data_IF_031346702590
#
_entry.id   IF_031346702590
#
_cell.length_a   1.000
_cell.length_b   1.000
_cell.length_c   1.000
_cell.angle_alpha   90.00
_cell.angle_beta   90.00
_cell.angle_gamma   90.00
#
_symmetry.space_group_name_H-M   'P 1'
#
loop_
_entity.id
_entity.type
_entity.pdbx_description
1 polymer ?
#
# COMPACT_ATOMS: atom_id res chain seq x y z
N UNK A 1 -31.05 0.72 -30.75
CA UNK A 1 -29.73 1.64 -30.30
C UNK A 1 -29.25 1.41 -29.34
N UNK A 2 -28.08 0.14 -29.49
CA UNK A 2 -27.74 -0.36 -28.21
C UNK A 2 -27.22 0.25 -27.37
N UNK A 3 -27.89 0.69 -26.21
CA UNK A 3 -27.18 1.10 -24.96
C UNK A 3 -25.88 0.78 -24.26
N UNK A 4 -24.99 0.84 -25.17
CA UNK A 4 -23.54 0.18 -24.57
C UNK A 4 -23.78 0.67 -23.03
N UNK A 5 -23.73 -0.56 -22.42
CA UNK A 5 -23.66 0.02 -20.77
C UNK A 5 -22.42 0.44 -20.24
N UNK A 6 -22.52 1.54 -19.98
CA UNK A 6 -21.34 2.69 -19.73
C UNK A 6 -20.83 2.24 -18.42
N UNK A 7 -19.95 1.73 -18.16
CA UNK A 7 -18.75 1.50 -16.80
C UNK A 7 -19.20 2.20 -15.93
N UNK A 8 -19.69 2.40 -14.65
CA UNK A 8 -19.29 3.02 -13.55
C UNK A 8 -18.05 3.73 -13.14
N UNK A 9 -16.93 4.80 -12.92
CA UNK A 9 -15.97 5.08 -12.71
C UNK A 9 -14.90 3.73 -11.90
N UNK A 10 -15.38 3.40 -10.85
CA UNK A 10 -15.09 2.51 -9.96
C UNK A 10 -14.88 1.10 -11.19
N UNK A 11 -15.78 0.85 -11.14
CA UNK A 11 -15.81 -0.20 -12.27
C UNK A 11 -15.09 -0.23 -13.58
N UNK A 12 -14.60 0.92 -14.03
CA UNK A 12 -12.90 1.10 -14.77
C UNK A 12 -11.98 1.42 -14.17
N UNK A 13 -11.91 1.80 -13.53
CA UNK A 13 -10.73 1.63 -12.32
C UNK A 13 -10.42 -0.10 -11.93
N UNK A 14 -11.39 -0.74 -11.48
CA UNK A 14 -11.23 -2.22 -11.28
C UNK A 14 -10.37 -2.80 -12.70
N UNK A 15 -11.24 -2.80 -13.93
CA UNK A 15 -11.04 -3.39 -15.15
C UNK A 15 -9.76 -2.87 -15.34
N UNK A 16 -9.49 -1.49 -15.28
CA UNK A 16 -7.61 -1.13 -15.62
C UNK A 16 -6.70 -1.71 -15.03
N UNK A 17 -7.15 -1.61 -13.60
CA UNK A 17 -5.79 -3.07 -12.66
C UNK A 17 -5.66 -4.37 -13.19
N UNK A 18 -7.37 -4.79 -13.63
CA UNK A 18 -6.73 -6.25 -14.56
C UNK A 18 -6.09 -6.30 -15.71
N UNK A 19 -6.72 -5.41 -16.12
CA UNK A 19 -5.95 -5.47 -17.76
C UNK A 19 -3.95 -5.56 -17.58
N UNK A 20 -3.54 -4.46 -16.48
CA UNK A 20 -2.40 -4.13 -16.39
C UNK A 20 -1.91 -5.35 -15.91
N UNK A 21 -2.50 -6.02 -14.63
CA UNK A 21 -2.30 -7.23 -14.44
C UNK A 21 -1.54 -8.35 -14.88
N UNK A 22 -2.87 -8.76 -16.14
CA UNK A 22 -2.84 -9.45 -16.91
C UNK A 22 -1.61 -9.36 -18.17
N UNK A 23 -1.72 -7.78 -18.77
CA UNK A 23 -0.46 -7.30 -19.67
C UNK A 23 1.06 -8.02 -18.94
N UNK A 24 1.51 -7.68 -17.88
CA UNK A 24 2.64 -7.56 -16.15
C UNK A 24 2.79 -9.09 -16.63
N UNK A 25 1.76 -10.26 -16.47
CA UNK A 25 1.65 -11.68 -16.06
C UNK A 25 2.45 -12.35 -17.59
N UNK A 26 1.65 -11.12 -18.87
CA UNK A 26 2.21 -12.32 -19.98
C UNK A 26 3.97 -12.11 -20.09
N UNK A 27 4.46 -10.69 -20.36
CA UNK A 27 5.52 -10.23 -20.52
C UNK A 27 6.55 -10.69 -19.23
N UNK A 28 6.21 -11.40 -18.43
CA UNK A 28 6.65 -11.90 -16.72
C UNK A 28 7.00 -13.14 -17.22
N UNK A 29 6.42 -13.87 -18.12
CA UNK A 29 6.26 -15.34 -19.00
C UNK A 29 7.25 -15.32 -19.92
N UNK A 30 7.58 -14.17 -20.65
CA UNK A 30 8.50 -14.80 -21.84
C UNK A 30 9.67 -14.85 -21.06
N UNK A 31 10.83 -16.30 -22.16
CA UNK A 31 11.84 -16.28 -21.46
C UNK A 31 12.85 -15.40 -21.31
N UNK A 32 13.17 -13.99 -22.13
CA UNK A 32 13.85 -13.26 -21.68
C UNK A 32 13.64 -11.88 -20.46
N UNK A 33 12.14 -12.31 -19.70
CA UNK A 33 11.83 -12.08 -18.51
C UNK A 33 13.46 -12.57 -17.11
N UNK A 34 13.16 -13.93 -17.29
CA UNK A 34 14.43 -14.80 -16.50
C UNK A 34 15.82 -14.81 -17.15
N UNK A 35 16.75 -14.68 -15.92
CA UNK A 35 17.75 -14.41 -15.97
C UNK A 35 18.52 -15.75 -16.71
N UNK A 36 17.81 -17.22 -16.50
CA UNK A 36 18.31 -18.18 -17.01
C UNK A 36 17.67 -18.95 -18.53
N UNK A 37 16.85 -17.66 -18.87
CA UNK A 37 16.07 -17.86 -19.91
C UNK A 37 14.94 -19.19 -19.73
N UNK A 38 14.21 -19.09 -18.83
CA UNK A 38 13.30 -20.53 -18.51
C UNK A 38 11.74 -19.31 -18.51
N UNK A 39 10.92 -20.00 -18.73
CA UNK A 39 9.85 -19.46 -18.64
C UNK A 39 8.87 -19.28 -17.35
N UNK A 40 8.32 -18.49 -16.63
CA UNK A 40 7.70 -18.61 -15.40
C UNK A 40 6.64 -19.50 -15.72
N UNK A 41 6.11 -20.12 -14.40
CA UNK A 41 4.38 -20.73 -14.53
C UNK A 41 3.38 -19.17 -15.09
N UNK A 42 2.43 -19.59 -15.51
CA UNK A 42 1.42 -18.61 -15.73
C UNK A 42 1.10 -18.01 -14.11
N UNK A 43 0.54 -19.38 -13.21
CA UNK A 43 0.35 -18.44 -11.62
C UNK A 43 1.54 -17.83 -10.96
N UNK A 44 2.77 -18.16 -11.39
CA UNK A 44 3.81 -17.19 -10.51
C UNK A 44 4.09 -16.05 -11.24
N UNK A 45 3.90 -15.88 -12.33
CA UNK A 45 3.96 -14.45 -13.03
C UNK A 45 2.35 -14.16 -13.18
N UNK A 46 1.28 -14.43 -12.83
CA UNK A 46 0.25 -13.93 -12.45
C UNK A 46 0.84 -12.36 -10.86
N UNK A 47 0.84 -13.54 -9.63
CA UNK A 47 1.13 -13.51 -8.69
C UNK A 47 2.06 -12.37 -8.63
N UNK A 48 3.28 -12.45 -9.21
CA UNK A 48 3.76 -11.72 -9.29
C UNK A 48 3.57 -10.03 -9.92
N UNK A 49 2.83 -10.15 -10.97
CA UNK A 49 2.31 -9.06 -11.51
C UNK A 49 1.47 -8.29 -10.87
N UNK A 50 0.17 -9.59 -10.34
CA UNK A 50 -0.81 -9.02 -9.25
C UNK A 50 -0.06 -7.68 -8.12
N UNK A 51 1.56 -8.62 -7.26
CA UNK A 51 2.24 -8.15 -6.59
C UNK A 51 2.75 -6.83 -7.06
N UNK A 52 3.33 -6.35 -7.88
CA UNK A 52 3.95 -5.53 -8.79
C UNK A 52 2.85 -4.20 -8.96
N UNK A 53 1.70 -4.75 -9.30
CA UNK A 53 0.58 -3.70 -9.75
C UNK A 53 -0.02 -3.03 -8.59
N UNK A 54 -0.74 -3.76 -7.37
CA UNK A 54 -1.17 -3.89 -6.55
C UNK A 54 -0.32 -3.04 -5.57
N UNK A 55 0.79 -3.31 -6.15
CA UNK A 55 2.56 -2.39 -5.13
C UNK A 55 2.45 -3.28 -3.45
N UNK A 56 2.73 -4.70 -3.69
CA UNK A 56 2.69 -5.15 -2.29
C UNK A 56 3.47 -6.14 -2.03
N UNK A 57 4.34 -6.21 -2.92
CA UNK A 57 5.85 -6.40 -2.56
C UNK A 57 6.24 -8.21 -2.04
N UNK A 58 4.88 -8.74 -2.01
CA UNK A 58 5.07 -10.32 -1.42
C UNK A 58 5.35 -11.15 -3.02
N UNK A 59 6.38 -12.01 -2.98
CA UNK A 59 7.13 -12.66 -4.14
C UNK A 59 7.14 -14.11 -3.86
N UNK A 60 7.06 -14.68 -4.58
CA UNK A 60 6.99 -16.28 -5.04
C UNK A 60 8.92 -16.41 -5.47
N UNK A 61 9.28 -15.68 -6.05
CA UNK A 61 10.48 -16.05 -6.86
C UNK A 61 11.12 -14.73 -6.55
N UNK A 62 12.42 -14.77 -6.26
CA UNK A 62 13.64 -13.57 -5.69
C UNK A 62 13.52 -12.96 -7.27
N UNK A 63 13.53 -11.73 -6.81
CA UNK A 63 13.28 -10.58 -7.83
C UNK A 63 14.91 -9.93 -8.60
N UNK A 64 15.72 -10.09 -6.93
CA UNK A 64 16.65 -9.94 -7.65
C UNK A 64 17.74 -11.00 -8.65
N UNK A 65 17.27 -11.83 -8.44
CA UNK A 65 18.27 -13.32 -8.61
C UNK A 65 17.66 -13.92 -9.62
N UNK A 66 16.21 -14.04 -9.81
CA UNK A 66 15.50 -14.98 -10.94
C UNK A 66 15.44 -13.68 -12.32
N UNK A 67 14.90 -12.74 -12.21
CA UNK A 67 14.65 -11.79 -13.05
C UNK A 67 15.69 -11.37 -13.94
N UNK A 68 16.09 -11.26 -15.12
CA UNK A 68 16.49 -10.28 -16.28
C UNK A 68 16.11 -8.96 -16.04
N UNK A 69 17.70 -8.34 -16.44
CA UNK A 69 17.36 -6.75 -16.70
C UNK A 69 16.06 -6.17 -17.09
N UNK A 70 14.95 -7.14 -18.43
CA UNK A 70 14.02 -6.97 -18.84
C UNK A 70 13.16 -6.89 -17.79
N UNK A 71 12.74 -8.35 -17.18
CA UNK A 71 12.11 -8.41 -16.16
C UNK A 71 11.91 -7.56 -14.95
N UNK A 72 13.00 -7.00 -14.29
CA UNK A 72 13.18 -6.19 -13.21
C UNK A 72 12.79 -4.97 -13.96
N UNK A 73 12.56 -4.50 -15.02
CA UNK A 73 12.43 -3.17 -15.65
C UNK A 73 10.84 -3.58 -15.83
N UNK A 74 10.50 -4.67 -16.21
CA UNK A 74 8.59 -4.92 -16.20
C UNK A 74 8.22 -4.44 -14.81
N UNK A 75 8.70 -5.08 -14.02
CA UNK A 75 8.14 -5.08 -12.48
C UNK A 75 8.42 -3.53 -11.92
N UNK A 76 9.42 -2.58 -12.47
CA UNK A 76 9.38 -1.54 -11.96
C UNK A 76 8.48 -0.43 -12.22
N UNK A 77 8.24 -0.81 -13.85
CA UNK A 77 7.11 -0.05 -14.45
C UNK A 77 5.56 -0.25 -14.35
N UNK A 78 5.37 -1.65 -13.72
CA UNK A 78 4.04 -2.02 -12.74
C UNK A 78 3.84 -1.69 -11.93
N UNK A 79 5.03 -1.50 -10.98
CA UNK A 79 5.14 -1.17 -9.45
C UNK A 79 4.80 0.81 -9.41
N UNK A 80 5.36 1.66 -10.43
CA UNK A 80 5.05 3.12 -11.14
C UNK A 80 3.36 3.38 -11.24
N UNK A 81 2.58 2.35 -12.57
CA UNK A 81 1.51 2.23 -12.94
C UNK A 81 0.85 1.94 -11.89
N UNK A 82 1.16 0.87 -11.30
CA UNK A 82 0.16 0.78 -10.18
C UNK A 82 0.15 1.73 -8.99
N UNK A 83 1.07 2.28 -8.10
CA UNK A 83 1.32 3.01 -7.52
C UNK A 83 0.61 4.30 -7.52
N UNK A 84 1.09 4.64 -8.65
CA UNK A 84 0.46 6.45 -8.90
C UNK A 84 -1.32 6.01 -9.61
N UNK A 85 -1.39 5.22 -10.16
CA UNK A 85 -2.49 4.47 -10.65
C UNK A 85 -2.71 4.91 -12.28
N UNK A 86 -3.14 3.71 -13.23
CA UNK A 86 -3.13 4.03 -14.19
C UNK A 86 -3.74 5.09 -15.17
N UNK A 87 -4.65 5.79 -14.52
CA UNK A 87 -5.40 6.97 -14.74
C UNK A 87 -4.44 8.17 -15.01
N UNK A 88 -3.42 8.42 -14.15
CA UNK A 88 -2.82 9.49 -14.13
C UNK A 88 -1.64 9.70 -14.96
N UNK A 89 -1.22 8.20 -15.82
CA UNK A 89 -0.86 7.70 -16.80
C UNK A 89 -1.23 8.06 -18.08
N UNK A 90 -2.49 8.25 -17.99
CA UNK A 90 -3.15 8.10 -18.98
C UNK A 90 -3.64 9.44 -19.05
N UNK A 91 -3.47 9.98 -18.44
CA UNK A 91 -3.63 11.71 -18.30
C UNK A 91 -2.29 12.22 -18.96
N UNK A 92 -1.71 12.18 -18.22
CA UNK A 92 0.00 12.27 -18.62
C UNK A 92 0.37 12.01 -20.33
N UNK A 93 -0.09 10.68 -20.91
CA UNK A 93 0.35 10.62 -22.42
C UNK A 93 -0.92 11.50 -23.17
N UNK A 94 -1.92 11.80 -22.45
CA UNK A 94 -3.02 12.66 -23.37
C UNK A 94 -2.20 14.43 -23.66
N UNK A 95 -1.90 14.71 -22.62
CA UNK A 95 -1.19 15.47 -21.95
C UNK A 95 -0.18 15.54 -23.07
N UNK A 96 0.73 14.87 -23.45
CA UNK A 96 2.22 15.17 -24.13
C UNK A 96 1.61 14.88 -25.88
N UNK A 97 0.53 13.84 -26.07
CA UNK A 97 0.44 13.98 -26.92
C UNK A 97 -1.02 15.33 -27.59
N UNK A 98 -1.04 16.31 -26.70
CA UNK A 98 -1.86 17.33 -26.88
C UNK A 98 -3.20 17.05 -27.38
N UNK A 99 -3.69 15.74 -26.73
CA UNK A 99 -5.18 15.21 -27.35
C UNK A 99 -5.94 16.20 -26.03
N UNK A 100 -6.91 17.13 -26.37
CA UNK A 100 -8.01 16.97 -25.66
C UNK A 100 -8.69 16.18 -24.48
N UNK A 101 -8.02 15.96 -23.36
CA UNK A 101 -9.17 15.53 -21.67
C UNK A 101 -10.68 15.67 -22.18
N UNK A 102 -11.35 15.14 -22.44
CA UNK A 102 -12.67 15.44 -22.17
C UNK A 102 -13.68 14.88 -20.87
N UNK A 103 -14.86 14.98 -20.66
CA UNK A 103 -15.72 15.43 -19.11
C UNK A 103 -15.33 13.73 -18.76
N UNK A 104 -15.80 13.18 -19.40
CA UNK A 104 -15.50 11.39 -18.82
C UNK A 104 -14.47 10.88 -18.43
N UNK A 105 -13.22 11.34 -18.54
CA UNK A 105 -11.67 11.38 -18.83
C UNK A 105 -11.62 12.03 -17.13
N UNK A 106 -11.92 13.29 -17.50
CA UNK A 106 -11.73 14.34 -15.82
C UNK A 106 -12.55 13.83 -14.91
N UNK A 107 -13.81 12.76 -15.18
CA UNK A 107 -14.52 12.31 -13.98
C UNK A 107 -13.93 11.27 -13.53
N UNK A 108 -12.76 10.30 -14.33
CA UNK A 108 -12.63 8.90 -13.98
C UNK A 108 -11.13 9.27 -13.65
N UNK A 109 -10.19 10.51 -13.79
CA UNK A 109 -9.28 10.72 -12.91
C UNK A 109 -9.64 11.12 -11.29
N UNK A 110 -10.87 12.28 -11.77
CA UNK A 110 -11.40 12.79 -10.40
C UNK A 110 -11.42 12.12 -9.42
N UNK A 111 -12.42 10.80 -9.97
CA UNK A 111 -12.37 9.38 -8.49
C UNK A 111 -11.31 8.63 -8.30
N UNK A 112 -10.31 8.73 -9.31
CA UNK A 112 -8.64 8.20 -8.96
C UNK A 112 -8.24 8.38 -8.23
N UNK A 113 -8.21 9.68 -8.05
CA UNK A 113 -7.50 10.84 -6.86
C UNK A 113 -8.36 10.95 -5.88
N UNK A 114 -9.40 10.02 -5.42
CA UNK A 114 -10.45 10.17 -4.79
C UNK A 114 -10.97 12.24 -4.00
N UNK A 115 -11.24 12.99 -5.07
CA UNK A 115 -11.18 14.40 -5.17
C UNK A 115 -12.35 14.58 -5.65
N UNK A 116 -13.11 15.76 -4.39
CA UNK A 116 -14.52 16.20 -4.53
C UNK A 116 -14.95 16.75 -5.78
N UNK A 117 -13.71 17.73 -6.39
CA UNK A 117 -14.04 19.11 -7.41
C UNK A 117 -12.88 17.96 -8.62
N UNK A 118 -13.99 18.96 -9.73
CA UNK A 118 -13.68 18.28 -11.47
C UNK A 118 -12.40 19.22 -11.44
N UNK A 119 -12.05 20.42 -11.16
CA UNK A 119 -11.60 21.47 -11.78
C UNK A 119 -10.13 21.71 -11.49
N UNK A 120 -9.38 21.74 -12.31
CA UNK A 120 -7.70 21.62 -11.93
C UNK A 120 -7.22 20.03 -12.02
N UNK A 121 -8.33 19.18 -11.85
CA UNK A 121 -7.78 17.90 -12.00
C UNK A 121 -6.59 17.31 -12.54
N UNK A 122 -6.39 18.09 -14.44
CA UNK A 122 -5.15 17.50 -15.25
C UNK A 122 -3.96 18.15 -14.32
N UNK A 123 -3.81 19.55 -13.89
CA UNK A 123 -3.28 20.39 -13.71
C UNK A 123 -2.40 19.51 -11.84
N UNK A 124 -3.63 18.84 -11.64
CA UNK A 124 -2.78 17.85 -10.18
C UNK A 124 -2.29 17.29 -10.12
N UNK A 125 -2.40 16.27 -11.38
CA UNK A 125 -1.83 14.91 -12.16
C UNK A 125 -0.62 15.40 -12.65
N UNK A 126 -0.69 16.38 -13.40
CA UNK A 126 0.91 16.79 -13.42
C UNK A 126 2.04 17.87 -12.38
N UNK A 127 1.68 17.90 -11.38
CA UNK A 127 2.28 17.81 -10.52
C UNK A 127 2.45 17.35 -9.42
N UNK A 128 1.64 16.27 -9.49
CA UNK A 128 2.05 14.52 -8.67
C UNK A 128 3.30 14.09 -9.52
N UNK A 129 3.38 13.90 -10.76
CA UNK A 129 4.07 13.65 -11.43
C UNK A 129 5.27 14.21 -11.22
N UNK A 130 5.41 15.34 -11.39
CA UNK A 130 6.48 16.05 -11.11
C UNK A 130 7.06 16.32 -10.16
N UNK A 131 6.20 16.26 -8.60
CA UNK A 131 6.84 15.73 -7.45
C UNK A 131 7.37 14.12 -7.03
N UNK A 132 6.58 13.41 -7.40
CA UNK A 132 7.33 11.81 -7.88
C UNK A 132 8.49 11.71 -8.16
N UNK A 133 8.59 12.59 -9.71
CA UNK A 133 9.94 12.09 -9.93
C UNK A 133 11.03 13.02 -9.91
N UNK A 134 10.93 13.86 -8.75
CA UNK A 134 11.92 14.83 -8.02
C UNK A 134 12.31 13.99 -6.95
N UNK A 135 11.41 14.15 -6.17
CA UNK A 135 11.54 13.11 -5.08
C UNK A 135 12.14 11.33 -5.39
N UNK A 136 11.82 11.13 -6.10
CA UNK A 136 12.56 9.38 -6.48
C UNK A 136 14.03 9.84 -7.20
N UNK A 137 14.21 11.36 -7.98
CA UNK A 137 15.42 11.63 -8.38
C UNK A 137 16.48 11.92 -7.06
N UNK A 138 15.65 12.82 -6.32
CA UNK A 138 17.10 13.42 -5.01
C UNK A 138 16.87 11.83 -4.41
N UNK A 139 16.22 11.06 -3.61
CA UNK A 139 16.83 10.01 -2.90
C UNK A 139 17.25 8.81 -3.85
N UNK A 140 16.93 8.55 -5.52
CA UNK A 140 17.27 7.90 -5.99
C UNK A 140 18.75 8.11 -6.19
N UNK A 141 19.16 9.49 -6.29
CA UNK A 141 20.44 10.16 -6.33
C UNK A 141 21.50 9.49 -5.59
N UNK A 142 21.28 9.99 -4.13
CA UNK A 142 21.18 9.89 -2.21
C UNK A 142 21.88 8.48 -2.17
N UNK A 143 20.85 7.22 -2.35
CA UNK A 143 21.00 5.39 -2.52
C UNK A 143 21.86 5.23 -3.55
N UNK A 144 21.97 6.03 -4.76
CA UNK A 144 23.04 5.20 -5.69
C UNK A 144 24.25 5.78 -4.93
N UNK A 145 24.99 6.90 -4.69
CA UNK A 145 26.09 7.34 -3.84
C UNK A 145 26.36 6.26 -2.82
N UNK A 146 25.55 5.76 -1.96
CA UNK A 146 25.79 5.43 -1.29
C UNK A 146 25.62 3.76 -1.24
N UNK A 147 25.44 3.09 -2.74
CA UNK A 147 25.70 1.93 -3.10
C UNK A 147 26.76 1.66 -4.06
N UNK A 148 27.06 2.97 -5.29
CA UNK A 148 27.98 2.90 -5.84
C UNK A 148 29.57 2.17 -5.09
N UNK A 149 29.62 2.40 -4.17
CA UNK A 149 31.09 1.60 -3.60
C UNK A 149 31.16 0.84 -3.45
N UNK A 150 29.65 -0.10 -3.04
CA UNK A 150 29.92 -1.61 -2.62
C UNK A 150 29.45 -2.62 -4.14
N UNK A 151 28.91 -1.85 -5.12
CA UNK A 151 28.23 -2.42 -6.79
C UNK A 151 28.73 -1.85 -8.05
N UNK A 152 29.17 -0.84 -7.57
CA UNK A 152 30.00 -0.18 -9.08
C UNK A 152 28.56 0.53 -9.91
N UNK A 153 28.30 0.65 -11.30
CA UNK A 153 27.33 0.84 -11.91
C UNK A 153 26.23 0.23 -11.51
N UNK A 154 25.89 -0.91 -11.09
CA UNK A 154 25.05 -1.53 -11.08
C UNK A 154 24.70 -0.99 -9.89
N UNK A 155 25.21 -0.23 -8.57
CA UNK A 155 24.57 0.44 -7.51
C UNK A 155 24.02 2.00 -8.13
N UNK A 156 24.21 2.72 -9.21
CA UNK A 156 23.52 3.48 -9.29
C UNK A 156 22.11 3.34 -9.75
N UNK A 157 22.18 1.63 -10.18
CA UNK A 157 20.61 1.44 -10.98
C UNK A 157 20.00 1.02 -9.58
N UNK A 158 20.32 0.17 -8.58
CA UNK A 158 20.51 -0.14 -7.36
C UNK A 158 19.12 0.84 -6.56
N UNK A 159 20.08 2.01 -6.50
CA UNK A 159 19.41 3.15 -5.90
C UNK A 159 18.65 4.49 -6.17
N UNK A 160 18.05 4.00 -8.28
CA UNK A 160 17.18 4.43 -8.61
C UNK A 160 15.63 3.47 -8.20
N UNK A 161 16.13 2.16 -9.03
CA UNK A 161 15.00 1.02 -8.51
C UNK A 161 14.75 1.36 -7.05
N UNK A 162 14.91 0.91 -6.57
CA UNK A 162 15.02 1.14 -4.62
C UNK A 162 14.23 2.25 -4.67
N UNK A 163 14.59 3.37 -4.78
CA UNK A 163 13.79 4.71 -5.00
C UNK A 163 12.54 4.83 -5.09
N UNK A 164 11.89 4.37 -6.14
CA UNK A 164 10.87 3.78 -6.93
C UNK A 164 10.18 3.10 -6.33
N UNK A 165 10.94 1.74 -5.92
CA UNK A 165 10.04 0.84 -5.13
C UNK A 165 9.24 1.13 -3.98
N UNK A 166 10.38 1.98 -3.23
CA UNK A 166 10.04 2.96 -1.83
C UNK A 166 9.21 3.99 -2.01
N UNK A 167 9.12 5.03 -2.03
CA UNK A 167 8.32 5.97 -2.77
C UNK A 167 6.48 5.37 -3.26
N UNK A 168 6.76 3.73 -3.92
CA UNK A 168 5.74 3.62 -4.39
C UNK A 168 4.94 2.73 -3.53
N UNK A 169 5.68 2.38 -2.03
CA UNK A 169 5.49 1.53 -1.62
C UNK A 169 5.31 0.15 -1.71
N UNK A 170 6.26 -0.45 -2.41
CA UNK A 170 5.84 -1.84 -3.21
C UNK A 170 6.58 -2.56 -2.33
N UNK A 171 7.95 -2.58 -1.91
CA UNK A 171 8.61 -3.47 -0.75
C UNK A 171 9.55 -4.59 -1.96
N UNK A 172 9.36 -4.28 -3.34
CA UNK A 172 10.22 -5.06 -3.76
C UNK A 172 11.94 -4.67 -3.67
N UNK A 173 13.31 -5.60 -3.99
CA UNK A 173 14.44 -5.21 -3.90
C UNK A 173 15.19 -6.21 -4.81
N UNK A 174 15.93 -5.16 -5.12
CA UNK A 174 17.08 -5.93 -6.50
C UNK A 174 18.65 -6.86 -5.68
N UNK A 175 18.68 -7.24 -3.60
CA UNK A 175 19.44 -7.49 -3.40
C UNK A 175 19.53 -8.89 -3.39
N UNK A 176 18.92 -10.12 -3.88
CA UNK A 176 18.74 -10.89 -4.08
C UNK A 176 18.62 -11.99 -2.55
N UNK A 177 18.31 -13.21 -2.63
CA UNK A 177 18.12 -13.99 -1.77
C UNK A 177 17.02 -13.68 -0.61
N UNK A 178 15.84 -12.96 -1.40
CA UNK A 178 14.96 -12.75 -0.48
C UNK A 178 15.26 -11.68 0.52
N UNK A 179 16.98 -11.36 0.80
CA UNK A 179 17.05 -10.79 2.37
C UNK A 179 17.00 -9.29 2.31
N UNK A 180 16.28 -8.69 0.80
CA UNK A 180 15.59 -7.00 1.66
C UNK A 180 16.75 -6.37 2.08
N UNK A 181 16.78 -5.34 3.14
CA UNK A 181 17.65 -4.80 3.32
C UNK A 181 18.20 -4.84 5.00
N UNK A 182 18.29 -6.08 4.88
CA UNK A 182 18.73 -6.63 6.34
C UNK A 182 20.56 -6.09 6.32
N UNK A 183 21.11 -6.44 5.00
CA UNK A 183 22.73 -6.03 5.36
C UNK A 183 23.19 -4.58 6.01
N UNK A 184 21.99 -3.87 5.43
CA UNK A 184 21.95 -2.46 6.13
C UNK A 184 20.82 -2.37 7.08
N UNK A 185 21.05 -2.71 7.65
CA UNK A 185 20.10 -2.78 9.59
C UNK A 185 21.12 -1.57 10.36
N UNK A 186 22.22 -1.05 9.99
CA UNK A 186 23.17 -0.07 11.00
C UNK A 186 23.17 1.07 9.70
N UNK A 187 22.58 0.94 8.85
CA UNK A 187 23.43 2.14 7.95
C UNK A 187 22.03 3.39 8.03
N UNK A 188 22.59 4.44 8.48
CA UNK A 188 21.48 5.59 8.81
C UNK A 188 21.11 6.17 7.45
N UNK A 189 21.66 6.22 6.07
CA UNK A 189 21.64 6.92 5.17
C UNK A 189 20.75 6.05 4.66
N UNK A 190 20.42 4.40 4.68
CA UNK A 190 19.88 3.76 3.63
C UNK A 190 18.70 4.20 4.46
N UNK A 191 18.89 3.61 5.96
CA UNK A 191 17.18 3.68 6.58
C UNK A 191 16.59 5.25 6.39
N UNK A 192 17.18 6.08 6.90
CA UNK A 192 16.58 7.33 6.44
C UNK A 192 15.78 7.56 5.40
N UNK A 193 16.74 7.48 3.67
CA UNK A 193 16.01 7.64 2.74
C UNK A 193 15.01 6.63 2.26
N UNK A 194 14.81 5.19 2.76
CA UNK A 194 13.83 4.42 2.58
C UNK A 194 12.74 4.71 3.27
N UNK A 195 12.43 4.82 4.64
CA UNK A 195 11.51 5.41 5.23
C UNK A 195 11.10 6.78 4.65
N UNK A 196 11.78 7.56 4.76
CA UNK A 196 11.38 9.13 3.91
C UNK A 196 10.68 8.83 2.70
N UNK A 197 10.90 8.06 1.50
CA UNK A 197 10.38 7.89 0.55
C UNK A 197 8.92 7.36 0.65
N UNK A 198 9.13 5.86 1.74
CA UNK A 198 7.87 5.49 1.95
C UNK A 198 6.67 6.06 2.81
N UNK A 199 7.10 7.31 3.83
CA UNK A 199 6.50 8.27 4.56
C UNK A 199 6.12 9.36 3.56
N UNK A 200 6.29 9.92 2.92
CA UNK A 200 5.80 10.54 1.49
C UNK A 200 5.32 10.00 0.46
N UNK A 201 5.48 8.66 -0.13
CA UNK A 201 4.85 8.31 -0.72
C UNK A 201 3.03 7.19 -0.19
N UNK A 202 3.13 7.17 1.54
CA UNK A 202 2.33 7.40 2.07
C UNK A 202 1.09 8.39 2.92
N UNK A 203 2.06 9.74 3.06
CA UNK A 203 1.31 10.55 3.36
C UNK A 203 -0.38 11.09 2.17
N UNK A 204 0.13 10.47 1.13
CA UNK A 204 -1.77 10.97 0.23
C UNK A 204 -0.78 12.47 -0.83
N UNK A 205 -1.38 12.52 -2.12
CA UNK A 205 -0.83 13.55 -2.44
C UNK A 205 -1.36 14.66 -2.43
N UNK A 206 -2.96 14.68 -1.93
CA UNK A 206 -3.81 16.00 -1.43
C UNK A 206 -3.14 16.36 -0.27
N UNK A 207 -2.49 15.08 0.58
CA UNK A 207 -2.07 15.89 2.08
C UNK A 207 -0.83 16.70 1.94
N UNK A 208 0.71 16.29 0.76
CA UNK A 208 1.51 16.69 0.52
C UNK A 208 1.19 18.34 -0.46
N UNK A 209 -0.36 18.30 -0.79
CA UNK A 209 -0.23 19.69 -1.69
C UNK A 209 -0.68 20.45 -0.88
N UNK A 210 -1.36 20.43 0.44
CA UNK A 210 -1.59 21.17 1.48
C UNK A 210 -0.79 21.49 2.23
N UNK A 211 -0.01 20.78 2.34
CA UNK A 211 1.13 21.59 3.36
C UNK A 211 2.14 22.28 2.85
N UNK A 212 2.73 22.16 1.41
CA UNK A 212 3.28 22.72 0.58
C UNK A 212 2.73 24.23 0.42
N UNK A 213 1.26 24.45 -0.01
CA UNK A 213 0.56 25.49 -0.01
C UNK A 213 0.33 26.31 1.33
N UNK A 214 0.04 25.76 2.49
CA UNK A 214 -0.32 26.18 3.62
C UNK A 214 1.13 26.72 4.30
N UNK A 215 1.81 26.04 4.13
CA UNK A 215 3.15 25.57 5.40
C UNK A 215 2.87 26.44 6.81
N UNK A 216 1.20 26.07 7.10
CA UNK A 216 1.12 25.77 8.52
C UNK A 216 0.26 25.19 9.10
N UNK A 217 0.41 24.25 9.97
CA UNK A 217 -0.64 23.29 10.79
C UNK A 217 -1.95 23.63 10.88
N UNK A 218 -2.06 24.99 11.45
CA UNK A 218 -3.45 25.78 11.84
C UNK A 218 -4.62 25.97 10.79
N UNK A 219 -3.68 26.33 9.60
CA UNK A 219 -3.98 26.34 8.23
C UNK A 219 -4.12 25.20 7.50
N UNK A 220 -3.84 24.34 7.78
CA UNK A 220 -4.14 22.75 7.32
C UNK A 220 -5.47 22.68 6.79
N UNK A 221 -5.75 21.93 6.18
CA UNK A 221 -7.72 21.10 5.74
C UNK A 221 -7.79 19.99 7.48
N UNK A 222 -8.49 19.63 7.71
CA UNK A 222 -8.86 18.66 8.79
C UNK A 222 -8.10 17.11 8.33
N UNK A 223 -8.28 16.81 7.22
CA UNK A 223 -8.23 15.54 6.39
C UNK A 223 -6.59 15.87 6.57
N UNK A 224 -5.64 16.47 6.33
CA UNK A 224 -4.23 17.06 6.21
C UNK A 224 -3.56 16.65 7.60
N UNK A 225 -4.46 17.40 9.12
CA UNK A 225 -4.08 17.38 9.91
C UNK A 225 -4.41 16.03 10.73
N UNK A 226 -5.46 15.20 10.43
CA UNK A 226 -5.91 13.76 10.78
C UNK A 226 -4.97 12.89 10.35
N UNK A 227 -4.27 13.06 9.02
CA UNK A 227 -3.13 12.37 8.66
C UNK A 227 -1.90 12.66 8.87
N UNK A 228 -1.53 13.71 9.04
CA UNK A 228 -0.21 13.95 9.54
C UNK A 228 -0.11 13.40 11.12
N UNK A 229 -0.94 14.14 12.23
CA UNK A 229 -1.14 13.55 13.59
C UNK A 229 -0.74 12.11 13.41
N UNK A 230 -1.70 11.16 12.75
CA UNK A 230 -1.95 9.82 12.94
C UNK A 230 -0.35 8.76 12.42
N UNK A 231 -0.03 9.85 11.46
CA UNK A 231 1.01 8.85 10.85
C UNK A 231 2.29 9.21 11.97
N UNK A 232 2.25 10.35 12.63
CA UNK A 232 3.48 10.43 13.58
C UNK A 232 3.57 9.79 14.72
N UNK A 233 1.84 9.71 15.23
CA UNK A 233 1.44 8.71 16.36
C UNK A 233 1.78 7.18 15.94
N UNK A 234 1.39 7.01 15.23
CA UNK A 234 1.71 5.18 14.40
C UNK A 234 3.21 5.14 14.27
N UNK A 235 4.00 5.80 13.84
CA UNK A 235 5.67 5.90 13.72
C UNK A 235 5.76 5.67 14.77
N UNK A 236 5.72 6.97 15.58
CA UNK A 236 6.82 6.96 17.04
C UNK A 236 6.46 5.94 17.83
N UNK A 237 4.85 5.72 18.11
CA UNK A 237 4.59 4.14 19.04
C UNK A 237 4.77 3.33 18.57
N UNK A 238 4.59 2.97 17.22
CA UNK A 238 5.19 1.44 16.74
C UNK A 238 6.93 1.85 16.71
N UNK A 239 7.55 2.87 16.66
CA UNK A 239 8.94 2.70 17.22
C UNK A 239 9.67 1.70 18.86
N UNK A 240 8.45 2.42 19.39
CA UNK A 240 8.69 2.62 21.17
C UNK A 240 8.46 1.11 21.40
N UNK A 241 7.07 0.87 20.76
CA UNK A 241 6.63 -0.66 21.30
C UNK A 241 7.23 -1.86 20.75
N UNK A 242 8.41 -1.29 19.16
CA UNK A 242 9.18 -3.06 18.94
C UNK A 242 10.22 -2.51 19.60
N UNK A 243 10.55 -1.50 19.84
CA UNK A 243 11.99 -1.38 20.74
C UNK A 243 11.96 -2.21 21.80
N UNK A 244 10.48 -1.58 22.58
CA UNK A 244 10.91 -2.27 23.93
C UNK A 244 10.41 -3.45 23.89
N UNK A 245 9.48 -4.33 23.33
CA UNK A 245 9.25 -5.90 22.84
C UNK A 245 10.45 -6.82 22.57
N UNK A 246 11.48 -6.07 21.54
CA UNK A 246 12.32 -6.76 20.87
C UNK A 246 13.83 -6.82 21.50
N UNK A 247 13.78 -5.52 23.25
CA UNK A 247 15.25 -4.90 22.96
C UNK A 247 16.13 -6.30 23.76
N UNK A 248 15.62 -7.50 24.36
CA UNK A 248 16.32 -8.18 24.88
C UNK A 248 16.14 -9.30 24.50
N UNK A 249 16.01 -9.54 22.19
CA UNK A 249 15.88 -10.49 21.76
C UNK A 249 17.03 -10.71 21.00
N UNK A 250 17.60 -11.77 21.12
CA UNK A 250 19.40 -12.02 20.32
C UNK A 250 19.05 -12.38 19.28
N UNK A 251 17.90 -12.95 18.56
CA UNK A 251 17.78 -12.83 16.91
C UNK A 251 17.09 -11.59 16.12
N UNK A 252 17.35 -10.75 16.94
CA UNK A 252 16.86 -9.16 16.42
C UNK A 252 17.73 -8.06 17.06
N UNK A 253 16.75 -6.86 18.00
CA UNK A 253 17.50 -6.00 18.53
C UNK A 253 18.82 -6.29 19.78
N UNK A 254 18.49 -7.66 20.55
CA UNK A 254 19.57 -7.62 21.63
C UNK A 254 20.82 -8.13 20.92
N UNK A 255 21.09 -8.19 19.71
CA UNK A 255 22.34 -8.69 19.23
C UNK A 255 22.92 -7.30 18.84
N UNK A 256 22.25 -5.63 18.30
CA UNK A 256 22.49 -4.62 17.59
C UNK A 256 22.89 -3.68 18.73
N UNK A 257 23.78 -2.85 18.30
CA UNK A 257 24.08 -1.66 18.87
C UNK A 257 23.10 -0.75 18.84
N UNK A 258 23.04 0.34 20.29
CA UNK A 258 21.81 1.04 20.33
C UNK A 258 21.34 1.92 19.26
N UNK A 259 22.52 2.54 18.20
CA UNK A 259 21.78 3.26 16.82
C UNK A 259 21.38 2.37 16.09
N UNK A 260 21.45 1.06 15.77
CA UNK A 260 21.01 -0.26 15.03
C UNK A 260 20.14 -0.96 15.60
N UNK A 261 19.59 -0.62 16.43
CA UNK A 261 18.58 -1.30 17.03
C UNK A 261 17.41 -0.08 17.20
N UNK A 262 17.52 1.46 17.00
CA UNK A 262 17.03 2.64 16.62
C UNK A 262 16.38 2.63 15.25
N UNK A 263 17.42 2.01 14.29
CA UNK A 263 16.75 2.19 13.20
C UNK A 263 16.21 0.97 12.57
N UNK A 264 16.90 0.10 13.35
CA UNK A 264 15.77 -1.24 12.92
C UNK A 264 14.33 -1.25 13.78
N UNK A 265 13.84 -0.74 14.79
CA UNK A 265 12.71 -0.37 15.10
C UNK A 265 12.24 0.73 14.36
N UNK A 266 12.53 1.91 13.94
CA UNK A 266 12.32 2.87 13.14
C UNK A 266 11.54 1.89 11.88
N UNK A 267 12.61 1.47 10.73
CA UNK A 267 11.95 0.57 9.88
C UNK A 267 10.57 0.09 10.27
N UNK A 268 11.23 -1.16 11.69
CA UNK A 268 10.11 -1.88 11.36
C UNK A 268 8.47 -1.16 11.72
N UNK A 269 8.70 -0.16 12.35
CA UNK A 269 7.20 1.17 12.23
C UNK A 269 6.94 1.73 11.19
N UNK A 270 7.46 1.98 10.68
CA UNK A 270 7.28 2.75 9.07
C UNK A 270 6.85 1.68 8.06
N UNK A 271 7.34 0.56 8.13
CA UNK A 271 7.76 -0.53 6.88
C UNK A 271 5.89 -1.12 6.38
N UNK A 272 5.47 -1.75 8.17
CA UNK A 272 4.54 -2.12 7.85
C UNK A 272 3.24 -1.28 7.33
N UNK A 273 3.50 -0.32 7.44
CA UNK A 273 2.37 0.87 6.64
C UNK A 273 2.86 0.97 5.07
N UNK A 274 2.54 -0.44 4.63
CA UNK A 274 2.10 -0.48 3.09
C UNK A 274 3.51 -0.28 2.17
N UNK A 275 4.43 -0.92 3.17
CA UNK A 275 6.20 -0.70 2.25
C UNK A 275 6.88 -1.86 2.14
N UNK A 276 6.90 -2.86 2.45
CA UNK A 276 7.37 -4.42 2.84
C UNK A 276 9.01 -4.69 3.06
N UNK A 277 9.70 -3.61 3.10
CA UNK A 277 11.11 -3.11 3.73
C UNK A 277 11.29 -4.03 4.88
N UNK A 278 12.15 -4.87 5.21
CA UNK A 278 12.60 -5.41 6.56
C UNK A 278 14.53 -5.36 6.44
N UNK A 279 14.61 -4.82 7.59
CA UNK A 279 16.05 -4.46 8.40
C UNK A 279 16.47 -6.10 9.28
N UNK A 280 15.56 -6.54 9.77
CA UNK A 280 15.00 -7.71 10.65
C UNK A 280 15.00 -9.04 10.37
N UNK A 281 15.48 -9.96 10.68
CA UNK A 281 14.37 -11.37 10.09
C UNK A 281 13.13 -11.32 10.55
N UNK A 282 12.20 -11.43 10.15
CA UNK A 282 10.60 -11.78 10.38
C UNK A 282 10.09 -12.73 11.46
N UNK A 283 10.87 -14.13 10.90
CA UNK A 283 11.18 -14.94 11.74
C UNK A 283 11.08 -15.11 13.16
N UNK A 284 12.25 -13.93 13.46
CA UNK A 284 13.04 -14.39 14.81
C UNK A 284 12.10 -13.28 15.59
N UNK A 285 10.98 -12.24 15.14
CA UNK A 285 10.20 -12.28 16.18
C UNK A 285 9.83 -12.40 16.93
N UNK A 286 9.45 -11.43 18.34
CA UNK A 286 8.48 -12.83 19.43
C UNK A 286 7.26 -12.82 19.04
N UNK A 287 6.39 -13.44 19.33
CA UNK A 287 4.51 -13.30 19.29
C UNK A 287 4.22 -12.08 19.45
N UNK A 288 4.57 -11.08 20.85
CA UNK A 288 3.49 -10.01 21.02
C UNK A 288 3.72 -9.31 19.63
N UNK A 289 5.46 -8.98 18.98
CA UNK A 289 5.85 -8.36 18.10
C UNK A 289 5.03 -8.81 16.89
N UNK A 290 4.79 -10.01 16.50
CA UNK A 290 4.32 -10.29 15.07
C UNK A 290 2.67 -9.93 15.20
N UNK A 291 1.68 -9.56 16.24
CA UNK A 291 0.84 -9.46 16.12
C UNK A 291 0.59 -8.13 16.42
N UNK A 292 1.51 -6.87 17.05
CA UNK A 292 1.44 -5.71 16.51
C UNK A 292 1.58 -4.96 15.41
N UNK A 293 2.83 -5.77 15.08
CA UNK A 293 3.24 -5.69 13.19
C UNK A 293 1.97 -6.10 12.60
N UNK A 294 1.11 -7.22 12.66
CA UNK A 294 -0.16 -7.55 12.37
C UNK A 294 -1.54 -6.51 12.48
N UNK A 295 -1.48 -5.65 13.24
CA UNK A 295 -2.42 -4.26 13.40
C UNK A 295 -1.79 -3.24 12.88
N UNK A 296 -0.25 -3.06 12.74
CA UNK A 296 0.42 -1.99 12.05
C UNK A 296 0.36 -1.94 10.55
N UNK A 297 0.03 -2.90 10.01
CA UNK A 297 -0.22 -3.53 8.82
C UNK A 297 -1.45 -3.35 8.42
N UNK A 298 -2.68 -4.36 9.23
CA UNK A 298 -4.17 -3.42 8.99
C UNK A 298 -4.47 -2.15 8.58
N UNK A 299 -3.63 -1.32 9.48
CA UNK A 299 -3.50 0.24 9.19
C UNK A 299 -2.64 0.51 8.48
N UNK A 300 -3.31 0.53 7.13
CA UNK A 300 -2.61 0.81 5.78
C UNK A 300 -2.24 2.25 5.63
N UNK A 301 -2.19 2.69 4.46
CA UNK A 301 -1.73 3.89 4.33
C UNK A 301 -2.28 5.27 4.42
N UNK A 302 -2.58 6.48 4.04
CA UNK A 302 -3.75 7.58 3.79
C UNK A 302 -4.28 7.31 2.20
N UNK A 303 -5.54 8.51 2.86
CA UNK A 303 -6.11 8.18 1.43
C UNK A 303 -5.61 8.75 0.42
N UNK A 304 -5.51 8.66 -1.27
CA UNK A 304 -4.91 9.35 -2.10
C UNK A 304 -3.66 9.18 -2.37
N UNK A 305 -2.80 8.20 -1.53
CA UNK A 305 -1.63 7.98 -1.01
C UNK A 305 -1.39 6.54 -2.49
N UNK A 306 -0.27 6.04 -2.45
CA UNK A 306 0.50 4.95 -3.18
C UNK A 306 0.37 3.88 -2.66
N UNK A 307 0.36 3.63 -1.17
CA UNK A 307 -0.44 2.48 -0.02
C UNK A 307 -1.76 2.20 -0.09
N UNK A 308 -1.71 0.93 -0.07
CA UNK A 308 -3.23 0.20 -0.15
C UNK A 308 -3.89 0.32 1.23
N UNK A 309 -5.04 -0.94 1.88
CA UNK A 309 -5.20 -1.47 2.90
C UNK A 309 -6.00 -0.69 3.73
N UNK A 310 -6.90 -0.71 4.47
CA UNK A 310 -8.14 0.43 5.98
C UNK A 310 -6.81 1.59 5.83
N UNK A 311 -7.51 2.53 5.41
CA UNK A 311 -6.70 4.19 5.53
C UNK A 311 -6.57 4.25 6.55
N UNK A 312 -5.64 5.35 7.12
CA UNK A 312 -5.17 6.09 8.47
C UNK A 312 -5.90 6.61 8.84
N UNK A 313 -7.03 7.35 8.26
CA UNK A 313 -8.21 8.08 8.23
C UNK A 313 -9.67 7.20 9.22
N UNK A 314 -9.93 6.26 8.28
CA UNK A 314 -10.94 5.52 8.75
C UNK A 314 -10.51 4.86 10.02
N UNK A 315 -9.86 4.31 10.15
CA UNK A 315 -9.14 3.82 12.03
C UNK A 315 -9.19 4.59 12.62
N UNK A 316 -8.62 5.84 12.19
CA UNK A 316 -8.64 6.97 13.48
C UNK A 316 -9.95 7.51 13.97
N UNK A 317 -11.02 7.90 12.21
CA UNK A 317 -12.53 8.04 12.94
C UNK A 317 -12.98 6.86 13.42
N UNK A 318 -12.45 5.86 13.63
CA UNK A 318 -13.76 4.97 14.28
C UNK A 318 -12.77 4.76 16.10
N UNK A 319 -11.49 5.26 15.84
CA UNK A 319 -11.37 5.33 17.63
C UNK A 319 -11.90 6.35 18.19
N UNK A 320 -11.99 7.41 17.75
CA UNK A 320 -11.94 8.79 17.56
C UNK A 320 -13.81 8.45 18.41
N UNK A 321 -14.71 7.97 17.20
CA UNK A 321 -16.06 7.42 17.02
C UNK A 321 -16.26 6.64 18.79
N UNK A 322 -15.61 5.99 18.98
CA UNK A 322 -15.22 5.04 20.14
C UNK A 322 -15.06 5.91 21.07
N UNK A 323 -14.01 6.06 21.13
CA UNK A 323 -13.83 7.61 22.38
C UNK A 323 -15.40 8.61 22.88
N UNK A 324 -15.76 9.09 22.10
CA UNK A 324 -16.52 10.39 21.91
C UNK A 324 -18.04 9.11 22.47
N UNK A 325 -18.51 8.13 22.34
CA UNK A 325 -19.47 7.29 22.75
C UNK A 325 -19.42 7.05 24.36
N UNK A 326 -18.28 6.40 24.72
CA UNK A 326 -17.70 6.33 25.78
C UNK A 326 -18.00 7.69 26.30
N UNK A 327 -17.68 8.68 26.00
CA UNK A 327 -17.78 10.37 26.51
C UNK A 327 -18.88 10.65 26.88
N UNK A 328 -20.26 10.11 25.84
CA UNK A 328 -21.61 10.43 25.96
C UNK A 328 -22.25 11.46 25.10
N UNK A 329 -21.22 11.82 23.83
CA UNK A 329 -21.07 12.51 23.07
C UNK A 329 -22.13 12.10 22.20
N UNK A 330 -23.11 13.01 21.50
CA UNK A 330 -23.72 11.92 20.44
C UNK A 330 -23.34 12.24 18.63
N UNK A 331 -22.22 13.47 18.91
CA UNK A 331 -21.77 13.90 17.56
C UNK A 331 -20.54 14.13 17.53
N UNK A 332 -19.26 13.19 16.34
CA UNK A 332 -17.74 13.00 16.69
C UNK A 332 -17.80 14.29 15.89
N UNK A 333 -16.66 15.38 17.28
CA UNK A 333 -16.14 16.30 16.94
C UNK A 333 -14.73 16.18 17.13
N UNK A 334 -13.84 16.55 15.87
CA UNK A 334 -12.06 17.22 16.08
C UNK A 334 -12.06 18.17 15.57
N UNK A 335 -10.53 18.62 15.88
CA UNK A 335 -10.17 19.88 15.46
C UNK A 335 -11.20 21.13 15.31
N UNK A 336 -12.67 21.47 16.02
CA UNK A 336 -13.47 22.38 16.07
C UNK A 336 -14.40 21.65 14.84
N UNK A 337 -14.39 20.62 14.13
CA UNK A 337 -15.36 20.71 13.20
C UNK A 337 -15.51 19.31 13.58
N UNK A 338 -17.33 19.18 12.70
CA UNK A 338 -18.56 18.08 12.94
C UNK A 338 -17.96 17.05 11.79
N UNK A 339 -18.07 15.84 12.00
CA UNK A 339 -18.09 14.37 11.06
C UNK A 339 -20.18 13.99 11.15
N UNK A 340 -19.66 13.93 9.91
CA UNK A 340 -21.08 13.60 9.26
C UNK A 340 -21.26 12.15 9.76
N UNK A 341 -22.30 11.51 10.31
CA UNK A 341 -23.03 10.61 10.26
C UNK A 341 -23.14 9.17 9.28
N UNK A 342 -22.90 9.83 7.80
CA UNK A 342 -22.90 9.09 7.27
C UNK A 342 -21.13 9.16 6.41
N UNK A 343 -20.27 9.85 6.92
CA UNK A 343 -18.79 9.19 6.68
C UNK A 343 -18.20 8.14 7.92
N UNK A 344 -19.00 8.17 9.41
CA UNK A 344 -19.22 7.05 9.91
C UNK A 344 -19.60 6.41 9.50
N UNK A 345 -20.58 5.89 9.29
CA UNK A 345 -20.64 4.60 8.46
C UNK A 345 -20.54 3.62 7.94
N UNK A 346 -20.02 4.58 6.49
CA UNK A 346 -19.20 3.96 5.56
C UNK A 346 -17.77 3.62 6.67
N UNK A 347 -16.67 4.29 6.83
CA UNK A 347 -15.88 3.84 8.02
C UNK A 347 -16.27 2.94 8.14
N UNK A 348 -16.99 2.60 9.65
CA UNK A 348 -17.42 1.28 10.45
C UNK A 348 -17.99 0.33 8.99
N UNK A 349 -18.67 0.22 8.03
CA UNK A 349 -18.98 -0.85 6.92
C UNK A 349 -17.59 -1.30 6.46
N UNK A 350 -16.39 -0.25 5.60
CA UNK A 350 -15.06 -0.33 5.33
C UNK A 350 -14.75 -1.52 6.32
N UNK A 351 -14.30 -1.12 7.43
CA UNK A 351 -13.41 -1.79 8.48
C UNK A 351 -14.37 -3.03 8.73
N UNK A 352 -15.40 -3.33 8.98
CA UNK A 352 -16.18 -4.85 9.19
C UNK A 352 -15.96 -5.54 7.84
N UNK A 353 -16.41 -4.92 6.89
CA UNK A 353 -15.69 -5.79 5.62
C UNK A 353 -14.45 -6.22 5.31
N UNK A 354 -13.77 -5.66 5.46
CA UNK A 354 -11.91 -5.37 5.72
C UNK A 354 -11.81 -6.90 6.96
N UNK A 355 -12.37 -6.70 8.15
CA UNK A 355 -12.15 -7.86 8.91
C UNK A 355 -12.35 -9.09 8.71
N UNK A 356 -13.71 -9.02 8.00
CA UNK A 356 -14.20 -10.46 7.92
C UNK A 356 -13.55 -10.71 6.56
N UNK A 357 -13.35 -10.26 5.42
CA UNK A 357 -12.30 -10.41 4.48
C UNK A 357 -10.99 -11.24 5.34
N UNK A 358 -10.50 -10.66 5.91
CA UNK A 358 -9.10 -11.21 6.60
C UNK A 358 -9.17 -12.55 7.08
N UNK A 359 -10.42 -12.73 7.92
CA UNK A 359 -10.38 -13.55 8.90
C UNK A 359 -11.09 -14.60 7.97
N UNK A 360 -12.49 -14.57 6.71
CA UNK A 360 -12.15 -15.87 6.02
C UNK A 360 -10.85 -15.90 5.02
N UNK A 361 -10.04 -15.03 4.53
CA UNK A 361 -9.31 -15.41 3.53
C UNK A 361 -7.83 -16.62 5.10
N UNK A 362 -7.58 -15.59 5.92
CA UNK A 362 -6.78 -16.41 7.22
C UNK A 362 -7.47 -18.32 7.31
N UNK A 363 -8.57 -18.05 7.19
CA UNK A 363 -9.38 -19.71 7.82
C UNK A 363 -8.86 -20.46 6.38
N UNK A 364 -9.28 -19.76 5.52
CA UNK A 364 -8.98 -20.77 4.17
C UNK A 364 -7.50 -21.11 4.15
N UNK A 365 -6.75 -20.04 4.02
CA UNK A 365 -5.52 -20.57 4.28
C UNK A 365 -4.57 -21.50 5.28
N UNK A 366 -5.44 -21.16 5.96
CA UNK A 366 -4.44 -22.29 7.37
C UNK A 366 -5.77 -23.57 6.93
N UNK A 367 -6.30 -23.57 6.10
CA UNK A 367 -6.77 -25.29 5.86
C UNK A 367 -6.14 -25.76 4.44
N UNK A 368 -5.72 -24.80 3.90
CA UNK A 368 -4.71 -25.22 2.38
C UNK A 368 -3.19 -25.22 3.09
N UNK A 369 -2.39 -24.97 3.88
CA UNK A 369 -1.32 -24.76 4.26
C UNK A 369 -1.23 -25.67 5.60
N UNK A 370 -0.30 -26.44 5.90
CA UNK A 370 0.14 -26.58 7.34
C UNK A 370 1.25 -25.76 7.87
N UNK A 371 0.26 -24.73 8.51
CA UNK A 371 0.87 -23.46 9.09
C UNK A 371 0.38 -23.06 10.14
N UNK A 372 1.16 -22.60 10.92
CA UNK A 372 -0.33 -21.77 12.03
C UNK A 372 -0.92 -20.72 11.37
N UNK A 373 -1.83 -20.56 12.72
CA UNK A 373 -3.14 -18.94 12.62
C UNK A 373 -2.16 -17.72 12.00
N UNK A 374 -0.91 -17.87 13.26
CA UNK A 374 -0.08 -16.77 13.05
C UNK A 374 0.29 -16.14 11.78
N UNK A 375 1.21 -17.07 11.47
CA UNK A 375 2.01 -16.95 10.08
C UNK A 375 0.72 -16.73 8.47
N UNK A 376 -0.02 -17.33 8.81
CA UNK A 376 -1.14 -17.55 8.12
C UNK A 376 -2.26 -15.95 7.82
N UNK A 377 -2.36 -15.12 9.25
CA UNK A 377 -2.84 -14.08 9.45
C UNK A 377 -2.20 -13.46 8.67
N UNK A 378 -0.81 -13.23 9.05
CA UNK A 378 0.27 -12.12 8.70
C UNK A 378 0.35 -12.01 7.53
N UNK A 379 0.62 -13.46 6.34
CA UNK A 379 0.71 -13.00 4.82
C UNK A 379 -0.87 -12.44 4.68
N UNK A 380 -1.82 -13.20 5.22
CA UNK A 380 -3.10 -12.39 4.12
C UNK A 380 -2.98 -10.95 4.89
N UNK A 381 -3.04 -10.54 5.84
CA UNK A 381 -2.94 -9.14 6.57
C UNK A 381 -2.17 -8.64 5.29
N UNK A 382 -0.68 -8.90 5.18
CA UNK A 382 0.10 -8.40 4.41
C UNK A 382 -0.38 -8.48 2.93
N UNK A 383 -0.80 -9.13 2.51
CA UNK A 383 -1.62 -9.18 1.22
C UNK A 383 -2.94 -7.93 1.27
N UNK A 384 -3.67 -8.40 1.96
CA UNK A 384 -4.84 -7.39 1.78
C UNK A 384 -4.74 -5.87 2.48
N UNK A 385 -3.60 -5.42 2.63
CA UNK A 385 -2.57 -4.31 3.36
C UNK A 385 -2.36 -3.73 1.84
N UNK A 386 -1.15 -4.88 0.91
CA UNK A 386 -0.58 -4.51 0.29
C UNK A 386 0.76 -4.20 0.96
N UNK A 387 1.19 -4.90 2.33
CA UNK A 387 2.09 -4.46 2.82
C UNK A 387 3.19 -4.92 2.22
N UNK A 388 3.65 -6.35 1.99
CA UNK A 388 4.64 -7.00 1.67
C UNK A 388 6.11 -7.63 2.52
N UNK A 389 5.36 -7.51 3.72
CA UNK A 389 6.15 -8.65 4.44
C UNK A 389 5.31 -9.95 4.74
N UNK A 390 6.77 -10.75 4.72
CA UNK A 390 6.51 -12.02 4.85
C UNK A 390 7.31 -12.91 5.31
N UNK A 391 6.55 -13.84 6.33
CA UNK A 391 7.41 -14.76 6.84
C UNK A 391 7.83 -15.74 6.05
N UNK A 392 8.23 -15.83 4.46
CA UNK A 392 8.31 -16.42 3.90
C UNK A 392 7.57 -17.60 2.95
N UNK A 393 5.98 -17.41 3.68
CA UNK A 393 5.34 -18.59 3.54
C UNK A 393 4.53 -18.67 1.71
N UNK A 394 4.81 -17.19 0.82
CA UNK A 394 4.24 -16.72 -0.10
C UNK A 394 5.30 -17.50 -1.28
N UNK A 395 6.25 -18.17 -0.58
CA UNK A 395 7.55 -18.75 -1.87
C UNK A 395 7.11 -20.31 -2.21
N UNK A 396 6.09 -20.91 -0.81
CA UNK A 396 5.90 -22.31 -0.68
C UNK A 396 4.42 -22.51 -0.80
N UNK A 397 4.09 -21.81 -0.92
CA UNK A 397 1.49 -21.93 -1.19
C UNK A 397 1.57 -22.50 -2.00
N UNK A 398 0.79 -23.34 -2.11
CA UNK A 398 -0.34 -24.44 -3.40
C UNK A 398 -1.19 -22.97 -4.35
N UNK A 399 -1.47 -23.71 -5.05
CA UNK A 399 -1.92 -22.59 -6.17
C UNK A 399 -2.97 -21.61 -6.01
N UNK A 400 -3.74 -22.93 -5.56
CA UNK A 400 -5.50 -21.74 -4.10
C UNK A 400 -4.56 -20.90 -3.28
N UNK A 401 -4.24 -20.81 -2.66
CA UNK A 401 -3.46 -20.17 -1.64
C UNK A 401 -3.00 -18.74 -1.96
N UNK A 402 -2.23 -18.99 -3.82
CA UNK A 402 -1.57 -17.88 -4.62
C UNK A 402 -2.55 -17.12 -4.98
N UNK A 403 -4.13 -17.28 -5.30
CA UNK A 403 -4.76 -17.08 -5.77
C UNK A 403 -6.05 -16.18 -4.61
N UNK A 404 -6.09 -16.93 -3.47
CA UNK A 404 -6.57 -16.15 -2.45
C UNK A 404 -5.37 -14.87 -1.73
N UNK A 405 -4.88 -14.62 -2.14
CA UNK A 405 -3.50 -13.58 -1.54
C UNK A 405 -3.76 -13.02 -2.70
N UNK A 406 -3.60 -13.14 -4.33
CA UNK A 406 -3.99 -12.57 -5.25
C UNK A 406 -5.01 -11.45 -5.12
N UNK A 407 -6.48 -12.02 -4.90
CA UNK A 407 -7.72 -11.32 -4.43
C UNK A 407 -7.72 -10.48 -3.64
N UNK A 408 -7.03 -10.89 -2.13
CA UNK A 408 -6.45 -10.24 -1.17
C UNK A 408 -5.92 -9.02 -1.56
N UNK A 409 -4.72 -9.19 -2.51
CA UNK A 409 -4.47 -7.74 -2.95
C UNK A 409 -4.68 -6.80 -3.30
N UNK A 410 -5.14 -7.45 -4.54
CA UNK A 410 -6.44 -6.72 -5.33
C UNK A 410 -7.61 -6.37 -4.69
N UNK A 411 -8.50 -6.71 -4.16
CA UNK A 411 -9.37 -5.71 -2.96
C UNK A 411 -9.07 -4.96 -1.89
N UNK A 412 -7.29 -4.84 -1.52
CA UNK A 412 -6.99 -3.93 -0.61
C UNK A 412 -6.28 -2.66 -1.91
N UNK A 413 -6.22 -2.96 -2.90
CA UNK A 413 -5.55 -2.02 -3.99
C UNK A 413 -6.58 -1.12 -4.49
N UNK A 414 -7.48 -1.61 -4.67
CA UNK A 414 -8.68 -1.34 -5.72
C UNK A 414 -9.50 -0.18 -4.36
N UNK A 415 -9.68 -0.99 -3.30
CA UNK A 415 -10.08 -0.47 -1.70
C UNK A 415 -11.48 -1.29 -2.24
N UNK A 416 -11.75 -1.92 -0.32
CA UNK A 416 -12.94 -3.03 -0.57
C UNK A 416 -14.32 -1.97 -1.14
N UNK A 417 -14.81 -1.33 -0.51
CA UNK A 417 -16.10 -0.67 -0.66
C UNK A 417 -16.03 -0.30 -2.51
N UNK A 418 -15.02 -0.09 -3.31
CA UNK A 418 -15.24 -0.11 -5.10
C UNK A 418 -15.21 -1.31 -5.48
N UNK A 419 -14.55 -1.98 -4.90
CA UNK A 419 -14.95 -3.52 -5.30
C UNK A 419 -15.64 -4.35 -4.95
N UNK A 420 -16.70 -3.89 -4.16
CA UNK A 420 -17.52 -4.67 -3.54
C UNK A 420 -19.37 -3.89 -4.10
N UNK A 421 -18.73 -2.44 -4.93
CA UNK A 421 -19.87 -1.51 -5.30
C UNK A 421 -19.36 -2.05 -6.84
N UNK A 422 -18.21 -2.23 -7.36
CA UNK A 422 -18.19 -2.98 -8.70
C UNK A 422 -18.91 -4.25 -9.34
N UNK A 423 -19.09 -5.04 -8.13
CA UNK A 423 -19.49 -6.49 -7.77
C UNK A 423 -21.30 -5.57 -8.10
N UNK A 424 -21.75 -5.06 -6.40
CA UNK A 424 -23.50 -4.83 -6.82
C UNK A 424 -23.53 -4.09 -7.94
N UNK A 425 -24.72 -4.46 -8.32
CA UNK A 425 -25.34 -4.35 -9.58
C UNK A 425 -26.40 -2.52 -9.10
N UNK A 426 -26.01 -1.96 -9.51
CA UNK A 426 -26.62 -0.56 -9.47
C UNK A 426 -28.32 -1.05 -9.55
N UNK A 427 -29.00 -0.88 -8.25
CA UNK A 427 -30.31 -1.32 -8.03
C UNK A 427 -30.69 0.50 -8.00
N UNK A 428 -31.29 0.85 -8.58
CA UNK A 428 -31.99 2.04 -8.21
C UNK A 428 -33.11 2.15 -6.72
N UNK A 429 -32.72 2.84 -5.81
CA UNK A 429 -33.03 3.05 -4.73
C UNK A 429 -34.46 3.23 -4.52
N UNK A 430 -35.17 2.62 -4.21
CA UNK A 430 -37.05 2.34 -3.87
C UNK A 430 -37.05 3.76 -2.87
N UNK A 431 -37.61 4.94 -3.53
CA UNK A 431 -37.95 5.65 -2.19
C UNK A 431 -38.84 5.38 -1.00
N UNK A 432 -39.41 4.31 -0.69
CA UNK A 432 -39.83 3.49 0.06
C UNK A 432 -39.13 3.59 1.38
N UNK A 433 -39.95 4.53 2.40
CA UNK A 433 -39.40 4.29 4.01
C UNK A 433 -40.28 3.42 4.26
N UNK A 434 -39.35 2.44 4.98
CA UNK A 434 -40.27 1.34 6.27
C UNK A 434 -40.28 2.43 7.76
N UNK A 435 -41.31 2.00 8.19
CA UNK A 435 -41.93 2.61 9.58
C UNK A 435 -40.35 2.28 10.47
N UNK A 436 -39.65 3.03 11.32
CA UNK A 436 -38.50 3.00 11.99
C UNK A 436 -38.88 2.38 13.77
N UNK A 437 -38.34 1.51 13.65
CA UNK A 437 -38.05 0.59 15.14
C UNK A 437 -37.09 0.30 15.76
N UNK A 438 -37.29 0.14 16.96
CA UNK A 438 -35.87 0.18 17.98
C UNK A 438 -35.93 -1.46 18.56
N UNK A 439 -34.23 -1.69 17.87
CA UNK A 439 -33.81 -2.96 18.34
C UNK A 439 -32.73 -2.43 19.82
N UNK A 440 -33.06 -3.44 20.67
CA UNK A 440 -32.21 -3.36 21.95
C UNK A 440 -30.76 -3.81 21.43
N UNK A 441 -29.48 -3.02 21.57
CA UNK A 441 -28.41 -3.56 21.38
C UNK A 441 -27.61 -3.01 23.06
N UNK A 442 -27.04 -4.40 23.03
CA UNK A 442 -26.32 -4.62 24.47
C UNK A 442 -25.34 -4.14 24.86
#
# INVERSE_FOLDING_TARGET
MNQIKRFSPSQLIALTFVGLILAGALLLMLPCASADGSSLSFVDALFTATSASCVTGLVVVDTGTYFSLFGQLVIIALIQLGGLGLVLFATLFSVIMRKRIDLQSRLNIQASLNQNELDGVVRMSLRIAKYTAVIEGVFGTLLAIRFYPQYGLRGIYYGYWHSVSAFCNAGFDLFGHYQSLTAYVGDPVVNLCICLLIILGGLGFAVMRDVMEKRNFRQLKLHSKMVLVSTVVLIAGGTAVIGLLERDNPGTLGSLTGSEAFWASFMQSVSPRTAGFNTLDLNSLRVPTMIFVIMLMFIGASPASTGGGIKTTTFFLLLLNIWQVVRGKEECEIFGRRITGETMFQAFAIASMSLLWVFFATLMLTCLEDTSFLYAAFEVVSAYATVGLSTGLSQHICTASKIILMLSMYAGRVGFMTFALALAANKPSGHIHYPKENIIIG
#
